data_IF_091302264227
#
_entry.id   IF_091302264227
#
_cell.length_a   1.000
_cell.length_b   1.000
_cell.length_c   1.000
_cell.angle_alpha   90.00
_cell.angle_beta   90.00
_cell.angle_gamma   90.00
#
_symmetry.space_group_name_H-M   'P 1'
#
loop_
_entity.id
_entity.type
_entity.pdbx_description
1 polymer ?
#
# COMPACT_ATOMS: atom_id res chain seq x y z
N UNK A 1 -41.72 -10.37 4.38
CA UNK A 1 -40.30 -11.25 4.92
C UNK A 1 -39.54 -10.13 5.50
N UNK A 2 -39.31 -10.15 6.80
CA UNK A 2 -38.24 -9.53 7.92
C UNK A 2 -37.14 -9.64 7.06
N UNK A 3 -36.88 -8.55 6.61
CA UNK A 3 -35.06 -7.98 6.57
C UNK A 3 -33.87 -8.35 7.53
N UNK A 4 -33.65 -9.37 7.92
CA UNK A 4 -32.80 -9.97 9.41
C UNK A 4 -31.68 -8.68 9.12
N UNK A 5 -31.50 -7.87 9.98
CA UNK A 5 -30.34 -7.10 10.06
C UNK A 5 -29.23 -7.39 10.45
N UNK A 6 -28.18 -7.21 9.95
CA UNK A 6 -26.98 -8.07 10.43
C UNK A 6 -26.39 -7.48 11.80
N UNK A 7 -26.70 -7.01 12.47
CA UNK A 7 -26.92 -6.82 14.09
C UNK A 7 -27.20 -8.19 14.86
N UNK A 8 -27.73 -9.25 14.30
CA UNK A 8 -28.52 -10.96 14.57
C UNK A 8 -27.22 -11.80 13.92
N UNK A 9 -26.64 -11.21 13.39
CA UNK A 9 -25.23 -12.37 13.34
C UNK A 9 -24.02 -12.58 14.45
N UNK A 10 -24.29 -13.28 15.02
CA UNK A 10 -23.86 -14.20 15.86
C UNK A 10 -21.82 -13.43 15.67
N UNK A 11 -21.06 -12.76 16.95
CA UNK A 11 -19.48 -12.68 16.45
C UNK A 11 -18.67 -13.57 15.96
N UNK A 12 -19.05 -14.39 16.44
CA UNK A 12 -18.37 -15.89 15.88
C UNK A 12 -18.48 -16.17 14.53
N UNK A 13 -19.16 -15.41 14.02
CA UNK A 13 -18.89 -16.20 12.17
C UNK A 13 -19.13 -14.54 11.64
N UNK A 14 -18.65 -13.71 12.47
CA UNK A 14 -17.58 -12.33 11.80
C UNK A 14 -16.01 -12.34 11.47
N UNK A 15 -15.21 -11.90 10.69
CA UNK A 15 -14.06 -12.03 10.71
C UNK A 15 -13.46 -10.73 11.75
N UNK A 16 -12.76 -11.69 12.61
CA UNK A 16 -11.90 -10.89 14.35
C UNK A 16 -10.96 -9.87 13.56
N UNK A 17 -11.50 -8.57 13.28
CA UNK A 17 -10.67 -7.70 12.38
C UNK A 17 -9.99 -6.84 13.29
N UNK A 18 -9.93 -7.11 14.64
CA UNK A 18 -8.70 -7.29 16.29
C UNK A 18 -6.91 -7.31 15.56
N UNK A 19 -7.35 -8.47 15.04
CA UNK A 19 -6.25 -8.98 14.64
C UNK A 19 -5.39 -7.72 13.66
N UNK A 20 -6.33 -7.02 12.93
CA UNK A 20 -5.73 -5.89 12.24
C UNK A 20 -5.36 -4.32 13.02
N UNK A 21 -6.40 -4.05 13.45
CA UNK A 21 -6.55 -2.91 13.97
C UNK A 21 -7.59 -3.34 15.34
N UNK A 22 -7.14 -2.45 16.59
CA UNK A 22 -7.69 -2.69 17.63
C UNK A 22 -9.59 -2.15 17.81
N UNK A 23 -9.42 -0.84 17.09
CA UNK A 23 -10.53 -0.21 16.43
C UNK A 23 -10.90 0.76 15.39
N UNK A 24 -11.77 1.53 15.19
CA UNK A 24 -11.51 2.37 13.88
C UNK A 24 -10.90 3.49 14.04
N UNK A 25 -10.64 3.71 14.92
CA UNK A 25 -9.89 5.11 15.71
C UNK A 25 -8.00 4.54 15.32
N UNK A 26 -8.17 3.86 15.40
CA UNK A 26 -6.50 3.25 15.38
C UNK A 26 -6.21 2.82 13.66
N UNK A 27 -7.83 2.38 13.27
CA UNK A 27 -7.31 2.50 11.36
C UNK A 27 -6.86 3.92 11.01
N UNK A 28 -8.01 4.76 11.60
CA UNK A 28 -7.75 6.27 11.05
C UNK A 28 -6.11 6.77 11.46
N UNK A 29 -5.78 6.19 12.34
CA UNK A 29 -4.18 7.19 12.70
C UNK A 29 -3.58 6.34 11.98
N UNK A 30 -3.89 4.79 11.22
CA UNK A 30 -3.22 4.05 10.10
C UNK A 30 -3.43 4.53 8.49
N UNK A 31 -4.31 5.53 8.54
CA UNK A 31 -4.92 6.06 7.04
C UNK A 31 -4.35 7.38 6.76
N UNK A 32 -3.99 8.34 8.04
CA UNK A 32 -3.50 9.66 7.98
C UNK A 32 -1.65 9.32 7.70
N UNK A 33 -1.41 8.40 8.33
CA UNK A 33 0.14 8.02 8.48
C UNK A 33 0.33 7.43 7.16
N UNK A 34 -0.16 6.46 6.50
CA UNK A 34 -0.17 6.59 5.02
C UNK A 34 -0.32 7.68 4.13
N UNK A 35 -0.96 8.35 4.12
CA UNK A 35 -1.50 9.01 3.49
C UNK A 35 -0.60 10.20 2.95
N UNK A 36 -0.35 10.58 4.84
CA UNK A 36 0.99 11.29 4.51
C UNK A 36 2.48 10.85 3.75
N UNK A 37 2.79 9.55 4.61
CA UNK A 37 3.54 8.99 3.49
C UNK A 37 3.79 8.80 2.15
N UNK A 38 2.66 8.00 1.58
CA UNK A 38 2.43 8.52 0.52
C UNK A 38 2.58 10.01 -0.73
N UNK A 39 2.24 10.93 0.16
CA UNK A 39 1.93 12.51 -0.50
C UNK A 39 3.95 12.86 -0.29
N UNK A 40 4.20 12.59 1.00
CA UNK A 40 5.75 12.72 0.87
C UNK A 40 6.73 12.45 -0.22
N UNK A 41 6.44 10.64 -0.69
CA UNK A 41 7.33 9.80 -1.61
C UNK A 41 6.75 10.68 -3.24
N UNK A 42 5.52 11.27 -3.10
CA UNK A 42 5.20 11.69 -4.72
C UNK A 42 5.44 13.39 -4.75
N UNK A 43 5.47 14.17 -3.81
CA UNK A 43 5.84 15.24 -3.84
C UNK A 43 7.04 15.72 -3.43
N UNK A 44 7.84 14.44 -2.78
CA UNK A 44 9.58 14.97 -2.23
C UNK A 44 10.63 14.58 -3.31
N UNK A 45 11.93 14.82 -3.62
CA UNK A 45 12.76 14.26 -4.00
C UNK A 45 13.23 12.69 -3.87
N UNK A 46 12.86 12.15 -4.94
CA UNK A 46 13.57 10.53 -5.07
C UNK A 46 15.28 10.69 -5.56
N UNK A 47 16.06 10.38 -5.22
CA UNK A 47 16.96 10.23 -5.53
C UNK A 47 17.75 8.91 -6.15
N UNK A 48 17.87 8.46 -6.98
CA UNK A 48 18.62 7.31 -7.77
C UNK A 48 20.40 7.17 -8.25
N UNK A 49 20.56 8.30 -7.21
CA UNK A 49 21.81 8.46 -7.52
C UNK A 49 23.68 7.46 -7.27
N UNK A 50 22.82 6.60 -5.99
CA UNK A 50 23.79 5.63 -5.69
C UNK A 50 22.94 4.36 -5.47
N UNK A 51 23.86 3.18 -5.08
CA UNK A 51 22.65 1.85 -4.93
C UNK A 51 22.29 2.00 -3.36
N UNK A 52 22.74 2.90 -2.66
CA UNK A 52 22.48 3.27 -0.73
C UNK A 52 20.81 3.75 -1.29
N UNK A 53 21.24 5.06 -1.85
CA UNK A 53 19.61 5.84 -2.20
C UNK A 53 18.49 5.13 -2.84
N UNK A 54 18.79 4.35 -3.89
CA UNK A 54 18.27 3.50 -4.53
C UNK A 54 17.75 2.26 -3.46
N UNK A 55 18.31 2.09 -2.69
CA UNK A 55 17.74 0.68 -1.17
C UNK A 55 16.88 1.65 -0.09
N UNK A 56 17.65 2.71 0.22
CA UNK A 56 16.74 3.67 0.93
C UNK A 56 15.11 3.80 0.66
N UNK A 57 14.60 4.28 -0.76
CA UNK A 57 13.81 4.14 -1.62
C UNK A 57 12.94 3.07 -1.46
N UNK A 58 13.53 1.72 -1.68
CA UNK A 58 13.02 0.37 -1.72
C UNK A 58 12.90 0.56 -0.46
N UNK A 59 13.06 0.19 0.55
CA UNK A 59 12.78 -0.08 2.04
C UNK A 59 11.66 0.43 2.51
N UNK A 60 11.68 2.05 1.90
CA UNK A 60 10.98 2.78 2.41
C UNK A 60 9.15 2.34 1.89
N UNK A 61 9.66 2.31 0.32
CA UNK A 61 8.47 1.70 -0.40
C UNK A 61 7.65 0.29 0.22
N UNK A 62 8.60 -0.06 0.95
CA UNK A 62 8.29 -1.44 1.04
C UNK A 62 7.53 -1.63 2.60
N UNK A 63 7.97 -0.69 3.50
CA UNK A 63 7.48 -0.48 4.56
C UNK A 63 5.82 0.33 4.53
N UNK A 64 6.03 0.86 3.72
CA UNK A 64 4.57 1.85 3.39
C UNK A 64 3.60 0.94 2.69
N UNK A 65 3.88 -0.19 1.85
CA UNK A 65 3.60 -1.34 0.96
C UNK A 65 2.88 -1.62 2.37
N UNK A 66 3.36 -2.41 2.97
CA UNK A 66 3.01 -3.42 4.36
C UNK A 66 2.03 -2.72 4.97
N UNK A 67 2.01 -1.05 5.54
CA UNK A 67 0.96 -0.41 6.31
C UNK A 67 -0.04 -0.26 5.24
N UNK A 68 -0.08 0.08 4.12
CA UNK A 68 -1.76 0.72 3.00
C UNK A 68 -2.10 -1.18 2.93
N UNK A 69 -1.46 -2.16 2.62
CA UNK A 69 -2.27 -3.54 2.58
C UNK A 69 -3.09 -3.66 3.87
N UNK A 70 -2.36 -3.24 5.44
CA UNK A 70 -3.15 -3.55 6.64
C UNK A 70 -3.98 -2.52 6.61
N UNK A 71 -4.27 -1.56 6.17
CA UNK A 71 -5.28 -0.22 6.43
C UNK A 71 -6.47 -0.76 5.14
N UNK A 72 -6.10 -0.78 4.20
CA UNK A 72 -6.81 -1.22 3.07
C UNK A 72 -7.66 -2.42 3.38
N UNK A 73 -7.20 -3.60 3.70
CA UNK A 73 -7.83 -4.88 4.41
C UNK A 73 -8.63 -4.81 5.38
N UNK A 74 -8.86 -4.02 6.23
CA UNK A 74 -9.68 -3.61 7.18
C UNK A 74 -10.81 -2.93 6.79
N UNK A 75 -10.34 -1.59 6.06
CA UNK A 75 -11.53 -1.06 5.05
C UNK A 75 -12.28 -1.93 4.64
N UNK A 76 -11.76 -3.20 3.61
CA UNK A 76 -12.24 -3.82 2.86
C UNK A 76 -12.76 -4.74 3.73
N UNK A 77 -13.06 -5.56 4.79
CA UNK A 77 -13.78 -6.10 5.18
C UNK A 77 -14.67 -5.47 6.22
N UNK A 78 -14.25 -4.76 6.79
CA UNK A 78 -15.78 -3.36 7.69
C UNK A 78 -16.65 -3.21 6.08
N UNK A 79 -16.60 -3.32 4.87
CA UNK A 79 -17.61 -2.83 3.96
C UNK A 79 -17.86 -4.01 3.45
N UNK A 80 -17.25 -5.61 3.85
CA UNK A 80 -18.16 -6.60 3.11
C UNK A 80 -18.92 -7.37 4.68
N UNK A 81 -18.59 -6.50 5.62
CA UNK A 81 -19.06 -7.13 6.82
C UNK A 81 -20.55 -5.97 6.85
N UNK A 82 -20.69 -4.63 6.00
CA UNK A 82 -21.84 -4.43 6.08
C UNK A 82 -21.69 -3.38 5.42
N UNK A 83 -22.06 -3.17 3.91
CA UNK A 83 -21.59 -2.70 2.29
C UNK A 83 -22.96 -1.68 2.00
N UNK A 84 -24.03 -1.65 3.65
CA UNK A 84 -25.02 -0.17 3.19
C UNK A 84 -24.82 0.64 4.24
N UNK A 85 -24.07 0.11 5.53
CA UNK A 85 -23.04 1.33 6.42
C UNK A 85 -22.46 2.32 5.96
N UNK A 86 -22.86 3.54 6.23
CA UNK A 86 -22.25 4.74 5.47
C UNK A 86 -20.76 4.84 5.89
N UNK A 87 -20.30 4.48 7.09
CA UNK A 87 -19.09 4.98 7.77
C UNK A 87 -17.81 4.06 7.21
N UNK A 88 -18.56 2.07 6.60
CA UNK A 88 -18.09 1.20 5.91
C UNK A 88 -17.58 1.71 4.41
N UNK A 89 -18.66 2.58 4.31
CA UNK A 89 -18.54 3.00 2.40
C UNK A 89 -17.45 4.27 2.07
N UNK A 90 -17.66 4.97 3.54
CA UNK A 90 -16.78 5.71 3.77
C UNK A 90 -15.33 5.21 3.78
N UNK A 91 -14.76 4.62 5.05
CA UNK A 91 -13.58 3.79 4.95
C UNK A 91 -13.01 3.22 3.44
N UNK A 92 -13.99 2.67 3.05
CA UNK A 92 -13.78 2.10 1.32
C UNK A 92 -13.10 2.98 0.70
N UNK A 93 -13.92 3.64 0.86
CA UNK A 93 -13.36 4.94 -0.55
C UNK A 93 -12.55 5.47 -0.15
N UNK A 94 -11.99 5.93 1.17
CA UNK A 94 -10.66 6.53 1.53
C UNK A 94 -9.34 5.70 1.45
N UNK A 95 -9.56 4.55 1.52
CA UNK A 95 -8.51 2.92 1.16
C UNK A 95 -8.17 3.51 -0.43
N UNK A 96 -9.36 3.36 -0.96
CA UNK A 96 -9.41 3.50 -3.20
C UNK A 96 -8.74 4.39 -2.90
N UNK A 97 -8.90 5.61 -2.57
CA UNK A 97 -8.01 7.18 -2.29
C UNK A 97 -6.60 6.44 -2.58
N UNK A 98 -6.03 6.41 -1.33
CA UNK A 98 -4.81 5.54 -0.87
C UNK A 98 -4.10 4.52 -2.28
N UNK A 99 -5.12 3.65 -2.29
CA UNK A 99 -5.05 2.81 -3.54
C UNK A 99 -4.50 3.78 -5.06
N UNK A 100 -4.89 4.53 -5.38
CA UNK A 100 -4.96 5.61 -6.21
C UNK A 100 -3.18 6.31 -5.96
N UNK A 101 -2.96 6.42 -5.18
CA UNK A 101 -1.49 7.43 -4.73
C UNK A 101 -0.44 6.07 -5.28
N UNK A 102 -1.04 4.88 -4.17
CA UNK A 102 -0.16 3.91 -4.56
C UNK A 102 0.46 3.34 -5.70
N UNK A 103 -0.69 3.59 -6.21
CA UNK A 103 0.08 3.38 -8.16
C UNK A 103 0.27 4.58 -8.77
N UNK A 104 0.39 5.64 -8.74
CA UNK A 104 1.01 6.46 -8.74
C UNK A 104 2.10 6.93 -8.29
N UNK A 105 2.67 6.47 -7.71
CA UNK A 105 4.14 6.07 -6.83
C UNK A 105 4.85 5.42 -7.49
N UNK A 106 4.23 3.96 -7.29
CA UNK A 106 4.74 2.92 -8.64
C UNK A 106 5.39 2.96 -9.67
N UNK A 107 4.07 3.63 -10.65
CA UNK A 107 4.55 4.25 -11.96
C UNK A 107 5.97 5.14 -12.01
N UNK A 108 5.67 6.15 -10.88
CA UNK A 108 6.54 7.21 -11.11
C UNK A 108 8.28 6.85 -10.71
N UNK A 109 8.01 5.74 -9.78
CA UNK A 109 9.21 5.02 -9.51
C UNK A 109 9.61 3.76 -10.70
N UNK A 110 9.24 3.11 -11.51
CA UNK A 110 9.08 2.44 -12.65
C UNK A 110 9.72 3.39 -13.27
N UNK A 111 9.34 4.67 -13.85
CA UNK A 111 9.66 5.77 -14.94
C UNK A 111 11.00 6.17 -14.06
N UNK A 112 11.44 6.48 -13.40
CA UNK A 112 12.82 6.90 -12.68
C UNK A 112 13.52 6.11 -12.47
N UNK A 113 13.31 4.67 -12.91
CA UNK A 113 14.37 3.15 -13.20
C UNK A 113 14.87 3.53 -14.56
N UNK A 114 13.87 3.48 -15.37
CA UNK A 114 13.57 3.37 -16.90
C UNK A 114 14.41 5.05 -17.36
N UNK A 115 14.82 5.68 -16.95
CA UNK A 115 15.38 7.20 -17.41
C UNK A 115 16.89 6.95 -16.73
N UNK A 116 17.12 5.94 -16.01
CA UNK A 116 18.81 6.22 -15.68
C UNK A 116 19.34 6.21 -16.38
N UNK A 117 20.71 6.09 -16.55
CA UNK A 117 21.70 6.06 -17.93
C UNK A 117 21.86 4.27 -17.59
N UNK A 118 22.05 3.93 -19.27
CA UNK A 118 22.30 2.51 -19.72
C UNK A 118 23.53 2.08 -18.44
N UNK A 119 23.59 0.88 -18.01
CA UNK A 119 24.81 0.18 -17.20
C UNK A 119 25.25 0.97 -15.58
N UNK A 120 23.83 2.14 -15.40
CA UNK A 120 23.84 2.40 -14.26
C UNK A 120 23.68 1.37 -12.80
N UNK A 121 22.07 0.95 -13.10
CA UNK A 121 21.61 0.05 -12.57
C UNK A 121 21.89 -0.91 -12.62
N UNK A 122 22.39 -1.66 -13.87
CA UNK A 122 23.90 -2.72 -13.50
C UNK A 122 24.37 -2.50 -12.97
N UNK A 123 25.14 -1.71 -12.54
CA UNK A 123 26.36 -1.22 -11.91
C UNK A 123 25.75 -1.54 -10.37
N UNK A 124 24.65 -0.72 -10.20
CA UNK A 124 24.06 -0.80 -8.54
C UNK A 124 23.94 -2.49 -8.02
N UNK A 125 23.09 -3.27 -8.79
CA UNK A 125 22.59 -4.52 -9.40
C UNK A 125 24.12 -5.60 -8.88
N UNK A 126 25.64 -5.02 -8.95
CA UNK A 126 26.28 -5.50 -8.70
C UNK A 126 27.10 -5.42 -7.26
N UNK A 127 26.25 -4.32 -6.71
CA UNK A 127 26.70 -4.56 -5.37
C UNK A 127 25.74 -4.85 -5.05
N UNK A 128 26.12 -6.31 -4.40
CA UNK A 128 25.22 -7.45 -3.47
C UNK A 128 24.28 -7.28 -2.69
N UNK A 129 24.26 -6.27 -1.90
CA UNK A 129 23.12 -5.68 -1.03
C UNK A 129 22.28 -5.09 -1.61
N UNK A 130 21.98 -4.42 -2.50
CA UNK A 130 21.34 -4.11 -3.41
C UNK A 130 20.22 -4.74 -4.68
N UNK A 131 20.84 -5.75 -5.08
CA UNK A 131 20.67 -6.65 -6.08
C UNK A 131 19.13 -7.27 -5.95
N UNK A 132 19.39 -8.22 -4.60
CA UNK A 132 17.47 -9.05 -4.28
C UNK A 132 16.86 -8.20 -4.21
N UNK A 133 16.86 -6.50 -3.20
CA UNK A 133 15.77 -5.92 -3.29
C UNK A 133 15.49 -5.14 -4.66
N UNK A 134 16.19 -4.66 -5.36
CA UNK A 134 15.50 -4.53 -6.87
C UNK A 134 14.43 -5.46 -7.71
N UNK A 135 15.39 -6.31 -7.42
CA UNK A 135 14.93 -7.71 -8.37
C UNK A 135 13.21 -7.96 -7.47
N UNK A 136 13.33 -8.14 -6.56
CA UNK A 136 12.02 -7.87 -5.61
C UNK A 136 11.20 -6.98 -6.13
N UNK A 137 11.45 -5.98 -5.88
CA UNK A 137 10.52 -4.96 -6.26
C UNK A 137 10.48 -5.01 -7.93
N UNK A 138 10.71 -5.13 -8.70
CA UNK A 138 10.58 -5.64 -10.09
C UNK A 138 9.76 -6.77 -10.36
N UNK A 139 9.50 -7.59 -9.35
CA UNK A 139 8.29 -9.07 -9.24
C UNK A 139 7.37 -8.22 -8.85
N UNK A 140 7.68 -7.57 -7.74
CA UNK A 140 5.90 -6.57 -7.14
C UNK A 140 5.31 -6.03 -8.20
N UNK A 141 6.02 -5.27 -8.59
CA UNK A 141 5.45 -3.63 -9.45
C UNK A 141 5.06 -4.70 -11.08
N UNK A 142 5.91 -5.74 -11.71
CA UNK A 142 4.84 -6.30 -12.56
C UNK A 142 3.62 -7.10 -12.05
N UNK A 143 3.25 -7.50 -10.68
CA UNK A 143 2.26 -8.09 -10.54
C UNK A 143 0.98 -6.75 -10.63
N UNK A 144 1.26 -6.00 -9.99
CA UNK A 144 0.79 -4.39 -9.65
C UNK A 144 0.18 -4.09 -11.28
N UNK A 145 1.47 -4.07 -12.04
CA UNK A 145 1.05 -3.27 -13.44
C UNK A 145 0.48 -4.24 -14.92
N UNK A 146 -0.05 -5.45 -14.32
CA UNK A 146 -1.19 -6.30 -15.04
C UNK A 146 -2.18 -6.52 -14.28
N UNK A 147 -2.56 -6.08 -13.38
CA UNK A 147 -4.62 -5.82 -12.79
C UNK A 147 -4.91 -4.74 -12.65
N UNK A 148 -5.35 -4.23 -14.64
CA UNK A 148 -5.36 -2.63 -15.19
C UNK A 148 -5.51 -3.01 -16.30
#
# INVERSE_FOLDING_TARGET
MSLITRKDVPLEETWDLTHIFASDEEWEMSYIQVDQDLNEILHGTVHLDSGKSILELLHRYDRLMEKFSRTSSYAFYKYSEDGTDSDNQKMKGRSQTLAKKTYNISTMIVNRFLQLPKGVLKKYMEEEKVRKPIIDLWKKLRRFAIIH
#
